data_IF_116989796639
#
_entry.id   IF_116989796639
#
_cell.length_a   1.000
_cell.length_b   1.000
_cell.length_c   1.000
_cell.angle_alpha   90.00
_cell.angle_beta   90.00
_cell.angle_gamma   90.00
#
_symmetry.space_group_name_H-M   'P 1'
#
loop_
_entity.id
_entity.type
_entity.pdbx_description
1 polymer ?
#
# COMPACT_ATOMS: atom_id res chain seq x y z
N UNK A 1 9.05 54.31 -20.62
CA UNK A 1 9.47 52.83 -20.70
C UNK A 1 7.93 52.35 -19.85
N UNK A 2 7.46 51.34 -20.15
CA UNK A 2 6.18 50.73 -19.41
C UNK A 2 6.98 49.37 -18.31
N UNK A 3 6.60 49.24 -16.57
CA UNK A 3 6.95 48.12 -16.36
C UNK A 3 6.59 46.47 -16.89
N UNK A 4 7.07 45.43 -17.15
CA UNK A 4 6.68 44.62 -17.64
C UNK A 4 6.29 43.96 -15.98
N UNK A 5 5.03 43.56 -16.46
CA UNK A 5 4.44 42.54 -15.02
C UNK A 5 4.48 41.12 -14.96
N UNK A 6 4.74 40.49 -14.75
CA UNK A 6 5.50 38.95 -14.60
C UNK A 6 4.01 38.87 -13.98
N UNK A 7 2.91 37.84 -14.33
CA UNK A 7 2.04 37.10 -13.57
C UNK A 7 2.34 35.98 -12.99
N UNK A 8 2.39 35.91 -12.27
CA UNK A 8 2.56 34.68 -11.62
C UNK A 8 1.50 33.66 -11.56
N UNK A 9 1.67 32.62 -12.93
CA UNK A 9 0.39 31.60 -12.56
C UNK A 9 0.45 31.09 -11.25
N UNK A 10 -0.26 30.70 -10.41
CA UNK A 10 -0.77 30.07 -9.38
C UNK A 10 -0.32 28.70 -10.05
N UNK A 11 0.66 27.14 -9.55
CA UNK A 11 0.70 25.83 -9.90
C UNK A 11 -1.13 25.54 -9.71
N UNK A 12 -1.59 25.21 -10.84
CA UNK A 12 -2.61 24.32 -11.04
C UNK A 12 -2.91 23.13 -9.98
N UNK A 13 -3.59 23.45 -8.93
CA UNK A 13 -4.37 22.44 -8.19
C UNK A 13 -4.54 21.31 -9.05
N UNK A 14 -3.12 19.97 -9.36
CA UNK A 14 -3.76 18.98 -10.01
C UNK A 14 -4.70 17.62 -9.46
N UNK A 15 -5.69 17.77 -9.74
CA UNK A 15 -7.06 16.87 -9.18
C UNK A 15 -6.41 15.80 -7.76
N UNK A 16 -7.08 16.33 -6.85
CA UNK A 16 -6.98 15.35 -5.88
C UNK A 16 -7.81 14.19 -5.95
N UNK A 17 -6.89 13.98 -6.01
CA UNK A 17 -7.48 11.95 -6.05
C UNK A 17 -7.89 11.79 -4.42
N UNK A 18 -9.08 11.58 -4.62
CA UNK A 18 -10.09 11.37 -3.15
C UNK A 18 -10.27 9.52 -2.59
N UNK A 19 -9.36 9.64 -2.08
CA UNK A 19 -9.75 7.92 -1.68
C UNK A 19 -10.50 7.56 -0.66
N UNK A 20 -11.50 7.49 -1.26
CA UNK A 20 -13.39 7.31 -0.46
C UNK A 20 -12.78 5.36 0.30
N UNK A 21 -12.89 5.44 1.68
CA UNK A 21 -13.17 4.39 2.17
C UNK A 21 -14.76 3.91 2.49
N UNK A 22 -15.31 3.08 1.95
CA UNK A 22 -17.21 2.72 2.16
C UNK A 22 -17.05 3.56 3.92
N UNK A 23 -17.61 4.27 4.48
CA UNK A 23 -17.74 4.51 6.25
C UNK A 23 -18.15 3.28 6.67
N UNK A 24 -17.26 2.60 7.08
CA UNK A 24 -17.91 1.52 8.21
C UNK A 24 -18.42 1.77 9.26
N UNK A 25 -20.27 1.07 9.61
CA UNK A 25 -20.93 1.23 10.62
C UNK A 25 -19.69 0.67 12.12
N UNK A 26 -19.22 1.89 12.74
CA UNK A 26 -18.70 1.94 13.84
C UNK A 26 -17.65 0.46 14.28
N UNK A 27 -17.43 0.06 13.87
CA UNK A 27 -16.72 -1.45 13.49
C UNK A 27 -14.97 -1.42 13.51
N UNK A 28 -14.63 0.10 13.26
CA UNK A 28 -13.39 0.67 13.49
C UNK A 28 -13.17 1.03 14.97
N UNK A 29 -14.01 0.76 16.02
CA UNK A 29 -13.20 1.10 17.02
C UNK A 29 -12.78 0.67 17.62
N UNK A 30 -11.34 1.16 17.67
CA UNK A 30 -9.92 0.19 18.12
C UNK A 30 -8.90 -0.01 17.08
N UNK A 31 -8.98 -0.71 15.90
CA UNK A 31 -8.17 -0.92 14.99
C UNK A 31 -7.79 0.72 14.08
N UNK A 32 -6.14 0.44 13.32
CA UNK A 32 -5.58 1.32 12.85
C UNK A 32 -5.45 1.36 11.56
N UNK A 33 -5.59 2.25 10.33
CA UNK A 33 -5.03 2.28 9.53
C UNK A 33 -3.14 2.21 9.44
N UNK A 34 -3.06 1.42 8.25
CA UNK A 34 -1.58 1.39 8.19
C UNK A 34 -0.78 1.60 6.78
N UNK A 35 -0.01 2.27 6.61
CA UNK A 35 0.68 2.80 5.39
C UNK A 35 2.01 2.09 5.80
N UNK A 36 2.27 1.64 4.70
CA UNK A 36 3.57 1.19 4.51
C UNK A 36 4.11 1.74 3.30
N UNK A 37 5.30 2.81 3.00
CA UNK A 37 5.98 3.02 1.63
C UNK A 37 7.25 1.59 1.51
N UNK A 38 7.30 1.89 -0.16
CA UNK A 38 8.79 1.01 -0.34
C UNK A 38 8.80 -0.48 0.50
N UNK A 39 9.86 -0.73 1.19
CA UNK A 39 9.89 -1.95 1.64
C UNK A 39 9.10 -1.98 3.07
N UNK A 40 8.31 -0.97 3.76
CA UNK A 40 7.35 -0.85 4.62
C UNK A 40 5.95 -2.01 4.09
N UNK A 41 5.77 -1.21 2.87
CA UNK A 41 4.15 -2.26 2.27
C UNK A 41 4.57 -3.79 2.66
N UNK A 42 6.13 -4.52 2.30
CA UNK A 42 5.96 -5.63 2.20
C UNK A 42 5.91 -6.75 3.89
N UNK A 43 6.34 -5.52 4.42
CA UNK A 43 6.98 -5.51 5.66
C UNK A 43 5.04 -5.35 6.81
N UNK A 44 4.34 -4.68 6.30
CA UNK A 44 3.26 -4.62 7.03
C UNK A 44 2.35 -5.71 6.39
N UNK A 45 2.79 -6.12 5.36
CA UNK A 45 1.92 -7.61 4.88
C UNK A 45 2.60 -8.68 5.61
N UNK A 46 3.40 -8.72 5.85
CA UNK A 46 4.38 -10.06 7.15
C UNK A 46 3.52 -9.60 8.66
N UNK A 47 3.44 -8.61 9.19
CA UNK A 47 2.73 -8.36 10.10
C UNK A 47 1.65 -8.86 10.16
N UNK A 48 0.81 -8.52 9.21
CA UNK A 48 -0.89 -9.35 8.54
C UNK A 48 -0.77 -10.49 8.75
N UNK A 49 0.17 -11.19 8.40
CA UNK A 49 0.16 -12.53 7.99
C UNK A 49 0.22 -13.36 9.30
N UNK A 50 -0.71 -14.84 9.66
CA UNK A 50 -0.69 -15.57 10.78
C UNK A 50 0.59 -16.70 10.17
N UNK A 51 1.25 -16.85 9.09
CA UNK A 51 2.35 -17.79 8.87
C UNK A 51 3.30 -16.80 9.58
N UNK A 52 4.13 -17.95 10.35
CA UNK A 52 5.36 -17.78 10.73
C UNK A 52 6.87 -16.83 9.81
N UNK A 53 6.99 -16.10 10.08
CA UNK A 53 7.96 -15.21 9.22
C UNK A 53 9.39 -14.86 10.23
N UNK A 54 10.17 -15.89 10.07
CA UNK A 54 11.51 -15.25 10.97
C UNK A 54 11.50 -16.23 12.03
N UNK A 55 10.80 -16.97 12.47
CA UNK A 55 10.55 -17.79 13.86
C UNK A 55 9.08 -17.53 14.56
N UNK A 56 8.40 -15.71 13.73
CA UNK A 56 7.22 -15.39 14.76
C UNK A 56 6.34 -15.00 13.68
N UNK A 57 4.50 -14.79 14.60
CA UNK A 57 3.80 -14.62 14.05
C UNK A 57 3.46 -13.14 14.54
N UNK A 58 2.63 -12.15 13.93
CA UNK A 58 2.35 -11.14 14.40
C UNK A 58 0.88 -10.89 14.97
N UNK A 59 0.29 -11.45 14.00
CA UNK A 59 -1.47 -11.37 14.18
C UNK A 59 -1.78 -10.10 14.12
N UNK A 60 -1.04 -8.90 13.27
CA UNK A 60 -1.58 -7.73 12.98
C UNK A 60 -3.04 -7.69 12.26
N UNK A 61 -3.11 -8.27 11.84
CA UNK A 61 -4.59 -8.25 11.46
C UNK A 61 -6.23 -8.41 12.48
N UNK A 62 -5.67 -8.22 13.57
CA UNK A 62 -6.50 -7.82 14.82
C UNK A 62 -6.67 -6.32 15.41
N UNK A 63 -5.51 -5.95 15.05
CA UNK A 63 -5.24 -4.24 15.37
C UNK A 63 -5.69 -3.53 14.34
N UNK A 64 -5.32 -4.05 12.95
CA UNK A 64 -5.31 -2.96 11.68
C UNK A 64 -6.68 -3.71 10.91
N UNK A 65 -7.05 -2.23 10.56
CA UNK A 65 -8.30 -2.42 9.88
C UNK A 65 -8.31 -1.86 7.86
N UNK A 66 -7.21 -1.03 7.66
CA UNK A 66 -7.02 -0.59 6.68
C UNK A 66 -5.11 -0.97 6.50
N UNK A 67 -4.89 -1.90 5.39
CA UNK A 67 -3.41 -1.38 4.67
C UNK A 67 -3.47 -0.54 3.83
N UNK A 68 -2.30 0.78 3.32
CA UNK A 68 -1.69 1.20 2.21
C UNK A 68 -0.88 0.89 2.25
N UNK A 69 -0.46 0.71 0.54
CA UNK A 69 1.56 0.03 0.39
C UNK A 69 1.13 1.37 -0.95
N UNK A 70 2.53 1.72 -0.48
CA UNK A 70 3.46 2.97 -1.73
C UNK A 70 4.32 2.63 -1.88
N UNK A 71 4.51 2.09 -3.75
CA UNK A 71 5.81 2.05 -4.08
C UNK A 71 6.23 0.60 -3.85
N UNK A 72 5.48 -0.27 -3.19
CA UNK A 72 5.49 -1.70 -2.45
C UNK A 72 6.19 -2.72 -3.81
N UNK A 73 6.89 -2.99 -3.57
CA UNK A 73 7.36 -4.55 -4.11
C UNK A 73 6.96 -5.13 -4.03
N UNK A 74 5.91 -5.35 -5.13
CA UNK A 74 4.85 -6.48 -4.64
C UNK A 74 5.09 -8.33 -6.00
N UNK A 75 6.72 -7.88 -6.63
CA UNK A 75 6.34 -9.20 -7.35
C UNK A 75 7.89 -9.39 -6.87
N UNK A 76 8.18 -10.76 -6.90
CA UNK A 76 9.38 -11.66 -7.11
C UNK A 76 10.09 -10.69 -7.75
N UNK A 77 11.59 -11.06 -7.44
CA UNK A 77 12.99 -11.11 -7.81
C UNK A 77 13.69 -11.85 -7.78
N UNK A 78 15.06 -11.98 -8.51
CA UNK A 78 16.14 -12.43 -7.48
C UNK A 78 17.17 -11.92 -6.73
N UNK A 79 17.59 -12.54 -5.93
CA UNK A 79 19.01 -12.13 -5.23
C UNK A 79 17.94 -12.30 -3.52
N UNK A 80 19.22 -12.27 -2.27
CA UNK A 80 18.48 -12.85 -0.73
C UNK A 80 17.73 -11.50 -0.57
N UNK A 81 18.04 -10.23 -0.57
CA UNK A 81 17.15 -9.52 -0.49
C UNK A 81 15.76 -9.28 -0.77
N UNK A 82 15.26 -10.65 -2.17
CA UNK A 82 14.20 -10.44 -2.70
C UNK A 82 12.84 -11.26 -1.70
N UNK A 83 13.95 -12.49 -1.04
CA UNK A 83 13.25 -13.83 -0.39
C UNK A 83 11.72 -13.12 0.21
N UNK A 84 11.84 -12.54 1.08
CA UNK A 84 11.35 -12.04 1.64
C UNK A 84 9.84 -11.81 1.23
N UNK A 85 10.09 -10.99 0.09
CA UNK A 85 8.97 -10.59 -0.88
C UNK A 85 8.29 -11.62 -1.48
N UNK A 86 9.46 -12.69 -1.63
CA UNK A 86 8.78 -14.21 -2.33
C UNK A 86 7.58 -14.86 -1.26
N UNK A 87 8.36 -14.86 0.14
CA UNK A 87 7.78 -15.63 1.18
C UNK A 87 6.41 -14.67 1.13
N UNK A 88 6.39 -13.45 1.43
CA UNK A 88 4.77 -12.72 1.98
C UNK A 88 3.91 -13.28 0.46
N UNK A 89 4.16 -13.09 -0.66
CA UNK A 89 3.48 -13.14 -2.44
C UNK A 89 2.78 -14.15 -2.23
N UNK A 90 3.04 -15.85 -1.11
CA UNK A 90 2.47 -16.30 -0.96
C UNK A 90 1.53 -16.38 0.09
N UNK A 91 1.06 -15.34 0.58
CA UNK A 91 0.03 -14.92 1.74
C UNK A 91 -0.80 -13.95 0.88
N UNK A 92 -2.35 -14.26 1.40
CA UNK A 92 -3.53 -13.22 1.42
C UNK A 92 -3.54 -12.48 2.17
N UNK A 93 -3.96 -11.17 1.85
CA UNK A 93 -4.05 -9.77 2.46
C UNK A 93 -5.17 -10.73 3.67
N UNK A 94 -5.56 -11.13 5.07
CA UNK A 94 -6.79 -11.79 5.79
C UNK A 94 -7.68 -10.33 5.24
N UNK A 95 -8.96 -11.40 4.87
CA UNK A 95 -10.36 -10.67 4.24
C UNK A 95 -10.89 -9.39 5.57
N UNK A 96 -10.58 -9.87 6.84
CA UNK A 96 -10.79 -8.96 7.56
C UNK A 96 -9.94 -7.37 8.17
N UNK A 97 -9.21 -7.21 6.46
CA UNK A 97 -7.74 -6.07 6.50
C UNK A 97 -8.15 -5.18 4.81
N UNK A 98 -9.04 -4.53 4.99
CA UNK A 98 -9.06 -3.70 3.75
C UNK A 98 -7.39 -3.44 3.02
N UNK A 99 -7.01 -3.97 1.96
CA UNK A 99 -5.96 -3.08 1.20
C UNK A 99 -6.15 -2.38 0.08
N UNK A 100 -5.49 -1.43 -0.09
CA UNK A 100 -4.99 -0.73 -1.77
C UNK A 100 -3.41 -0.46 -2.00
N UNK A 101 -2.95 -1.03 -2.73
CA UNK A 101 -1.66 -0.76 -3.41
C UNK A 101 -1.63 0.53 -4.40
N UNK A 102 -0.71 1.37 -4.43
CA UNK A 102 -0.54 2.59 -5.01
C UNK A 102 0.98 2.78 -5.55
N UNK A 103 0.99 2.32 -6.98
CA UNK A 103 2.29 2.31 -7.62
C UNK A 103 2.07 3.49 -8.52
N UNK A 104 3.60 3.67 -8.21
CA UNK A 104 4.24 5.17 -9.21
C UNK A 104 5.09 4.88 -9.86
N UNK A 105 4.94 6.39 -10.95
CA UNK A 105 5.30 5.82 -12.44
C UNK A 105 6.90 6.14 -12.26
N UNK A 106 7.57 5.79 -11.20
CA UNK A 106 9.13 5.46 -11.25
C UNK A 106 9.74 4.79 -11.46
N UNK A 107 8.73 3.48 -10.82
CA UNK A 107 9.61 1.73 -10.92
C UNK A 107 8.20 1.17 -11.75
N UNK A 108 8.18 0.89 -12.96
CA UNK A 108 6.86 0.09 -13.61
C UNK A 108 7.34 -1.62 -12.61
N UNK A 109 6.06 -2.42 -12.42
CA UNK A 109 6.31 -3.52 -11.81
C UNK A 109 5.86 -4.67 -12.73
N UNK A 110 6.58 -5.68 -12.86
CA UNK A 110 6.84 -6.41 -13.99
C UNK A 110 4.93 -6.91 -14.36
N UNK A 111 4.63 -7.14 -15.40
CA UNK A 111 2.85 -7.86 -15.94
C UNK A 111 2.66 -9.09 -14.67
N UNK A 112 2.32 -8.59 -13.67
CA UNK A 112 1.58 -9.76 -13.20
C UNK A 112 0.54 -9.30 -12.69
N UNK A 113 -0.93 -9.35 -13.52
CA UNK A 113 -2.24 -8.54 -13.18
C UNK A 113 -3.26 -8.88 -12.06
N UNK A 114 -2.56 -9.62 -11.77
CA UNK A 114 -3.89 -10.82 -10.40
C UNK A 114 -3.89 -10.35 -9.36
N UNK A 115 -3.31 -9.29 -8.61
CA UNK A 115 -3.69 -8.21 -7.79
C UNK A 115 -4.95 -7.15 -7.56
N UNK A 116 -5.34 -7.35 -8.96
CA UNK A 116 -6.18 -5.96 -8.78
C UNK A 116 -7.89 -6.18 -8.96
N UNK A 117 -8.23 -7.41 -8.73
CA UNK A 117 -9.51 -7.87 -9.16
C UNK A 117 -10.86 -7.83 -8.57
N UNK A 118 -10.37 -7.67 -6.77
CA UNK A 118 -11.25 -7.77 -6.05
C UNK A 118 -11.48 -6.64 -5.30
N UNK A 119 -11.46 -5.81 -5.73
CA UNK A 119 -11.70 -4.57 -5.29
C UNK A 119 -13.07 -3.45 -5.82
N UNK A 120 -13.66 -3.71 -5.97
CA UNK A 120 -14.65 -3.13 -5.95
C UNK A 120 -16.14 -3.50 -4.97
#
# INVERSE_FOLDING_TARGET
>A
MRPFQVQRQQPQQKDRIQFSFPHTDRKGKGRIALIGHSAGGWISRVYLSNRNYGGRSYNGSELVHSLMTLESPNANAPGAAFKSIEWINREDIPDTVRALAVAGKGFQGGSMWNFYQECI
#
